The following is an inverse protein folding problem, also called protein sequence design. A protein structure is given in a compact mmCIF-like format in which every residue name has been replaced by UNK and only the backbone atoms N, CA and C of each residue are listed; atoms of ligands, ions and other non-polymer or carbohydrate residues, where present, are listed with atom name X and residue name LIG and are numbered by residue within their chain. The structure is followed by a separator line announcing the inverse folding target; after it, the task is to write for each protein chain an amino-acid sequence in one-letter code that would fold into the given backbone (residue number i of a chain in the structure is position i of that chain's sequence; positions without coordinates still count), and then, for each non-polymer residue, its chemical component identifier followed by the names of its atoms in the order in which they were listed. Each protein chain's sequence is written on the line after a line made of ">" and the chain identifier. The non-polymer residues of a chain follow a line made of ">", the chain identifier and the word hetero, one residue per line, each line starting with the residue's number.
data_IF_356287363348
#
_entry.id   IF_356287363348
#
_cell.length_a   1.000
_cell.length_b   1.000
_cell.length_c   1.000
_cell.angle_alpha   90.00
_cell.angle_beta   90.00
_cell.angle_gamma   90.00
#
_symmetry.space_group_name_H-M   'P 1'
#
loop_
_entity.id
_entity.type
_entity.pdbx_description
1 polymer ?
#
# COMPACT_ATOMS: atom_id res chain seq x y z
N UNK A 1 -13.73 7.60 9.48
CA UNK A 1 -13.89 7.75 8.75
C UNK A 1 -14.16 6.29 7.68
N UNK A 2 -15.21 6.14 6.56
CA UNK A 2 -15.83 5.58 6.00
C UNK A 2 -14.47 5.26 4.59
N UNK A 3 -14.36 3.94 4.62
CA UNK A 3 -13.72 3.37 3.07
C UNK A 3 -14.67 2.93 2.38
N UNK A 4 -14.51 3.31 0.70
CA UNK A 4 -15.04 3.43 -0.33
C UNK A 4 -14.92 2.09 -1.14
N UNK A 5 -15.47 1.60 -1.84
CA UNK A 5 -15.60 0.20 -2.76
C UNK A 5 -15.90 0.70 -4.59
N UNK A 6 -14.80 0.46 -5.47
CA UNK A 6 -15.27 0.41 -6.81
C UNK A 6 -15.07 -1.03 -7.17
N UNK A 7 -15.35 -1.27 -8.50
CA UNK A 7 -15.20 -2.08 -8.78
C UNK A 7 -13.97 -1.52 -10.44
N UNK A 8 -13.05 -1.81 -10.83
CA UNK A 8 -12.01 -2.05 -11.17
C UNK A 8 -11.48 -3.57 -12.02
N UNK A 9 -12.27 -3.83 -13.27
CA UNK A 9 -12.51 -5.20 -13.26
C UNK A 9 -10.79 -5.61 -14.02
N UNK A 10 -10.47 -6.57 -13.38
CA UNK A 10 -10.76 -7.52 -12.66
C UNK A 10 -10.33 -7.15 -10.85
N UNK A 11 -10.18 -5.90 -10.62
CA UNK A 11 -10.04 -5.92 -8.99
C UNK A 11 -11.34 -5.51 -8.46
N UNK A 12 -11.20 -5.47 -7.20
CA UNK A 12 -12.55 -4.74 -6.24
C UNK A 12 -11.28 -3.86 -5.56
N UNK A 13 -11.54 -2.65 -5.69
CA UNK A 13 -10.71 -2.01 -4.59
C UNK A 13 -11.34 -1.25 -3.85
N UNK A 14 -10.64 -0.68 -2.64
CA UNK A 14 -10.71 -0.16 -1.36
C UNK A 14 -10.22 1.13 -1.50
N UNK A 15 -11.09 2.91 -1.18
CA UNK A 15 -10.43 3.76 -0.64
C UNK A 15 -10.60 4.12 -0.15
N UNK A 16 -9.56 5.06 0.56
CA UNK A 16 -9.96 5.77 1.86
C UNK A 16 -8.96 7.32 1.89
N UNK A 17 -10.07 8.43 2.29
CA UNK A 17 -9.72 9.51 2.16
C UNK A 17 -8.29 9.86 3.13
N UNK A 18 -7.58 10.61 3.14
CA UNK A 18 -6.46 11.00 3.95
C UNK A 18 -6.22 12.12 4.12
N UNK A 19 -5.91 12.62 4.85
CA UNK A 19 -5.65 14.04 5.52
C UNK A 19 -4.00 14.57 5.30
N UNK A 20 -3.62 14.12 3.81
CA UNK A 20 -2.14 14.45 3.82
C UNK A 20 -1.92 14.75 2.47
N UNK A 21 -0.90 15.15 2.54
CA UNK A 21 -0.42 15.47 0.58
C UNK A 21 0.02 13.93 0.16
N UNK A 22 -0.33 13.22 -0.96
CA UNK A 22 -0.43 12.87 -2.06
C UNK A 22 1.37 12.12 -2.16
N UNK A 23 1.95 13.02 -1.91
CA UNK A 23 3.75 12.86 -1.90
C UNK A 23 3.95 12.03 -0.10
N UNK A 24 3.43 12.58 0.91
CA UNK A 24 3.77 11.95 1.71
C UNK A 24 2.75 10.54 1.85
N UNK A 25 2.12 9.86 1.57
CA UNK A 25 1.57 8.69 1.45
C UNK A 25 2.19 7.67 0.48
N UNK A 26 2.72 8.88 -0.48
CA UNK A 26 3.25 7.52 -1.59
C UNK A 26 4.49 7.36 -1.03
N UNK A 27 5.54 8.34 0.12
CA UNK A 27 6.64 7.76 0.52
C UNK A 27 6.70 6.59 1.20
N UNK A 28 5.71 6.46 1.99
CA UNK A 28 5.60 5.45 3.30
C UNK A 28 5.10 4.09 2.09
N UNK A 29 3.88 4.16 0.87
CA UNK A 29 4.01 3.17 0.38
C UNK A 29 5.04 2.66 -0.54
N UNK A 30 5.64 2.83 -1.13
CA UNK A 30 7.24 3.12 -1.48
C UNK A 30 8.84 2.75 -0.98
N UNK A 31 8.66 2.72 0.75
CA UNK A 31 9.49 2.95 1.71
C UNK A 31 9.66 1.40 1.88
N UNK A 32 9.98 0.25 1.27
CA UNK A 32 10.27 -1.03 2.21
C UNK A 32 10.75 -1.15 3.37
N UNK A 33 11.45 -0.29 4.01
CA UNK A 33 11.75 -0.60 5.64
C UNK A 33 10.79 -0.55 6.44
N UNK A 34 9.42 0.20 6.14
CA UNK A 34 8.55 0.65 6.44
C UNK A 34 6.99 -0.45 6.52
N UNK A 35 7.59 -1.27 5.30
CA UNK A 35 6.38 -2.17 5.12
C UNK A 35 5.93 -2.78 6.08
N UNK A 36 6.65 -3.42 7.17
CA UNK A 36 6.01 -4.17 8.38
C UNK A 36 5.44 -2.84 9.64
N UNK A 37 5.45 -1.95 9.37
CA UNK A 37 4.59 -0.95 10.16
C UNK A 37 3.36 -0.97 9.47
N UNK A 38 2.89 -1.01 8.32
CA UNK A 38 1.53 -0.88 7.92
C UNK A 38 1.16 -2.09 7.31
N UNK A 39 1.22 -3.08 6.65
CA UNK A 39 1.30 -4.14 6.07
C UNK A 39 1.04 -5.60 7.46
N UNK A 40 -0.16 -5.84 7.54
CA UNK A 40 -0.21 -6.49 8.80
C UNK A 40 0.39 -7.77 8.81
N UNK A 41 0.24 -8.39 7.77
CA UNK A 41 0.77 -9.68 6.65
C UNK A 41 2.66 -9.73 6.74
N UNK A 42 2.69 -8.61 7.13
CA UNK A 42 4.45 -8.74 6.86
C UNK A 42 5.21 -8.11 8.11
N UNK A 43 6.26 -9.08 8.52
CA UNK A 43 7.18 -9.17 9.07
C UNK A 43 8.44 -8.17 8.83
N UNK A 44 9.20 -8.90 7.59
CA UNK A 44 9.99 -7.93 7.50
C UNK A 44 10.25 -8.37 6.13
N UNK A 45 11.06 -7.35 5.63
CA UNK A 45 10.88 -7.51 3.76
C UNK A 45 12.73 -7.77 3.65
N UNK A 46 12.79 -8.41 2.98
CA UNK A 46 14.45 -8.24 2.15
C UNK A 46 14.10 -7.95 0.84
N UNK A 47 15.11 -6.49 0.22
CA UNK A 47 14.82 -6.24 -1.12
C UNK A 47 16.19 -5.17 -1.00
N UNK A 48 16.79 -5.40 -2.22
CA UNK A 48 18.61 -4.47 -2.37
C UNK A 48 17.72 -2.78 -2.18
N UNK A 49 16.44 -3.08 -2.56
CA UNK A 49 16.15 -1.40 -2.87
C UNK A 49 15.31 -0.66 -1.63
N UNK A 50 15.60 -0.05 -0.93
CA UNK A 50 14.86 0.60 0.27
C UNK A 50 13.48 0.97 -0.59
N UNK A 51 13.46 2.13 -1.34
CA UNK A 51 12.53 3.06 -1.89
C UNK A 51 12.43 1.88 -3.24
N UNK A 52 10.58 1.41 -3.26
CA UNK A 52 10.48 0.68 -5.08
C UNK A 52 10.87 1.60 -5.86
N UNK A 53 11.21 0.84 -7.18
CA UNK A 53 11.31 1.31 -8.53
C UNK A 53 10.77 -0.13 -9.25
N UNK A 54 10.42 0.51 -11.07
CA UNK A 54 10.06 -0.62 -11.88
C UNK A 54 10.35 -1.80 -11.86
N UNK A 55 11.67 -2.04 -11.48
CA UNK A 55 12.41 -3.53 -11.41
C UNK A 55 12.79 -4.03 -10.05
N UNK A 56 12.03 -3.17 -9.14
CA UNK A 56 12.10 -3.52 -7.50
C UNK A 56 11.64 -5.05 -7.23
N UNK A 57 12.82 -6.04 -6.89
CA UNK A 57 12.20 -7.45 -6.65
C UNK A 57 12.85 -7.67 -5.18
N UNK A 58 11.86 -8.60 -4.52
CA UNK A 58 12.48 -9.37 -3.21
C UNK A 58 11.95 -10.22 -2.47
N UNK A 59 11.84 -10.56 -0.92
CA UNK A 59 11.08 -11.25 -0.40
C UNK A 59 10.44 -10.80 0.85
N UNK A 60 9.31 -11.17 1.35
CA UNK A 60 8.41 -10.29 1.87
C UNK A 60 8.66 -12.00 3.87
N UNK A 61 9.14 -11.40 4.03
CA UNK A 61 9.12 -12.37 5.11
C UNK A 61 7.34 -12.34 6.40
N UNK A 62 7.11 -12.94 6.06
CA UNK A 62 5.00 -13.35 6.93
C UNK A 62 5.65 -13.22 8.55
N UNK A 63 4.11 -12.75 8.54
CA UNK A 63 3.93 -13.16 10.34
C UNK A 63 3.90 -14.42 10.98
N UNK A 64 3.75 -15.25 9.50
CA UNK A 64 3.55 -16.57 9.69
C UNK A 64 4.56 -17.81 9.67
N UNK A 65 5.87 -16.68 9.48
CA UNK A 65 7.34 -17.59 9.36
C UNK A 65 8.17 -17.60 8.14
N UNK A 66 7.33 -18.18 7.21
CA UNK A 66 7.76 -18.48 5.82
C UNK A 66 7.78 -16.96 5.29
N UNK A 67 8.51 -17.05 3.85
CA UNK A 67 9.32 -16.03 3.02
C UNK A 67 8.51 -16.35 1.78
N UNK A 68 7.76 -14.98 1.28
CA UNK A 68 6.98 -14.94 0.14
C UNK A 68 8.11 -14.20 -1.33
N UNK A 69 8.37 -14.70 -2.64
CA UNK A 69 8.64 -13.85 -3.29
C UNK A 69 8.11 -12.76 -3.98
N UNK A 70 8.24 -11.50 -4.50
CA UNK A 70 7.65 -10.61 -4.55
C UNK A 70 7.95 -9.93 -6.19
N UNK A 71 7.69 -9.08 -6.79
CA UNK A 71 8.15 -8.07 -8.09
C UNK A 71 7.79 -7.86 -8.56
N UNK A 72 8.02 -6.33 -8.58
CA UNK A 72 7.17 -5.12 -8.90
C UNK A 72 6.54 -5.35 -10.62
N UNK A 73 5.82 -5.03 -11.24
CA UNK A 73 5.02 -5.10 -12.23
C UNK A 73 4.53 -3.81 -12.84
N UNK A 74 3.85 -3.28 -12.48
CA UNK A 74 3.80 -1.69 -12.54
C UNK A 74 4.12 -0.86 -11.91
N UNK A 75 4.77 0.56 -12.25
CA UNK A 75 5.37 1.56 -11.10
C UNK A 75 4.88 2.53 -11.84
N UNK A 76 3.88 3.90 -11.18
CA UNK A 76 3.88 5.37 -12.01
C UNK A 76 4.43 6.16 -10.70
N UNK A 77 5.84 6.75 -10.77
CA UNK A 77 6.20 7.18 -9.78
C UNK A 77 4.81 8.79 -8.97
N UNK A 78 5.16 8.50 -8.13
CA UNK A 78 3.86 9.50 -7.41
C UNK A 78 2.54 9.03 -7.46
N UNK A 79 1.94 8.01 -8.11
CA UNK A 79 1.04 7.32 -8.41
C UNK A 79 0.42 6.26 -7.54
N UNK A 80 1.37 4.82 -8.69
CA UNK A 80 0.72 4.00 -8.23
C UNK A 80 1.56 2.82 -8.43
N UNK A 81 1.37 1.33 -8.17
CA UNK A 81 2.39 0.37 -7.99
C UNK A 81 1.70 -0.70 -8.26
N UNK A 82 1.75 -1.66 -8.95
CA UNK A 82 1.69 -3.28 -8.48
C UNK A 82 2.32 -3.79 -8.87
N UNK A 83 2.00 -5.66 -8.10
CA UNK A 83 3.20 -6.03 -8.11
C UNK A 83 2.56 -7.42 -8.11
N UNK A 84 3.40 -8.57 -8.43
CA UNK A 84 3.03 -10.13 -8.18
C UNK A 84 3.26 -10.46 -7.00
N UNK A 85 3.18 -11.32 -6.09
CA UNK A 85 3.52 -12.60 -5.38
C UNK A 85 3.36 -14.18 -5.85
N UNK A 86 4.65 -14.83 -5.66
CA UNK A 86 4.60 -16.11 -5.90
C UNK A 86 4.59 -15.77 -7.10
N UNK A 87 4.71 -15.04 -8.36
CA UNK A 87 4.40 -15.09 -9.74
C UNK A 87 2.71 -14.82 -10.23
N UNK A 88 1.80 -14.43 -9.27
CA UNK A 88 0.64 -14.23 -8.93
C UNK A 88 0.61 -12.99 -8.97
N UNK A 89 -0.88 -12.42 -9.79
CA UNK A 89 -0.85 -10.58 -9.77
C UNK A 89 -1.61 -10.54 -7.87
N UNK A 90 -1.14 -9.60 -7.46
CA UNK A 90 -1.41 -9.28 -5.94
C UNK A 90 -2.24 -8.18 -6.19
N UNK A 91 -1.47 -7.47 -4.52
CA UNK A 91 -2.44 -6.13 -4.94
C UNK A 91 -2.05 -4.96 -5.33
N UNK A 92 -2.85 -3.95 -6.06
CA UNK A 92 -2.43 -3.04 -6.57
C UNK A 92 -2.69 -1.55 -5.24
N UNK A 93 -1.91 -0.56 -5.94
CA UNK A 93 -1.95 0.40 -4.87
C UNK A 93 -1.77 1.77 -5.61
N UNK A 94 -3.03 3.21 -4.96
CA UNK A 94 -2.80 3.89 -6.16
C UNK A 94 -2.93 5.12 -5.28
N UNK A 95 -2.44 5.98 -5.13
CA UNK A 95 -2.61 7.67 -4.91
C UNK A 95 -3.18 8.23 -5.80
N UNK A 96 -4.38 8.92 -5.34
CA UNK A 96 -5.23 9.71 -5.76
C UNK A 96 -4.89 11.53 -5.23
N UNK A 97 -4.07 12.28 -5.79
CA UNK A 97 -4.68 13.72 -4.75
C UNK A 97 -5.59 14.46 -5.12
N UNK A 98 -6.24 14.92 -4.09
CA UNK A 98 -7.24 15.40 -4.14
C UNK A 98 -7.16 16.65 -3.60
N UNK A 99 -6.02 17.46 -4.02
CA UNK A 99 -5.34 18.94 -3.49
C UNK A 99 -4.44 18.25 -2.74
N UNK A 100 -3.76 19.92 -2.02
CA UNK A 100 -2.60 20.14 -1.65
C UNK A 100 -2.41 19.08 -0.16
N UNK A 101 -3.38 19.10 0.59
CA UNK A 101 -3.22 18.83 1.77
C UNK A 101 -4.09 17.15 1.99
N UNK A 102 -5.09 16.38 1.03
CA UNK A 102 -5.60 15.77 1.00
C UNK A 102 -4.98 14.57 -0.50
N UNK A 103 -5.48 13.24 0.09
CA UNK A 103 -5.61 12.34 -1.05
C UNK A 103 -6.51 11.26 -0.91
N UNK A 104 -6.62 10.34 -2.35
CA UNK A 104 -7.50 9.04 -1.53
C UNK A 104 -6.58 8.16 -1.50
N UNK A 105 -6.21 7.18 -0.81
CA UNK A 105 -5.63 5.91 -1.25
C UNK A 105 -6.71 4.56 -1.85
N UNK A 106 -5.85 4.12 -2.65
CA UNK A 106 -6.96 2.72 -3.19
C UNK A 106 -5.96 1.48 -3.16
N UNK A 107 -6.29 0.72 -2.27
CA UNK A 107 -6.04 -1.30 -2.50
C UNK A 107 -6.72 -1.73 -3.48
N UNK A 108 -6.57 -2.32 -4.51
CA UNK A 108 -6.96 -3.30 -4.89
C UNK A 108 -6.85 -4.62 -4.67
N UNK A 109 -7.67 -5.88 -5.28
CA UNK A 109 -7.61 -6.91 -5.36
C UNK A 109 -8.04 -8.02 -6.13
N UNK A 110 -7.45 -8.65 -6.89
CA UNK A 110 -8.30 -9.59 -8.26
C UNK A 110 -9.34 -9.88 -7.23
N UNK A 111 -10.50 -10.02 -7.99
CA UNK A 111 -11.76 -10.57 -7.79
C UNK A 111 -12.27 -11.82 -7.08
N UNK A 112 -10.87 -12.89 -7.29
CA UNK A 112 -11.45 -14.40 -6.57
C UNK A 112 -10.25 -14.06 -5.37
N UNK A 113 -9.96 -12.67 -5.38
CA UNK A 113 -8.86 -12.92 -3.53
C UNK A 113 -9.53 -11.74 -2.60
N UNK A 114 -10.99 -11.64 -3.14
CA UNK A 114 -11.81 -10.18 -2.26
C UNK A 114 -11.95 -10.26 -0.93
N UNK A 115 -11.86 -11.68 -0.52
CA UNK A 115 -11.72 -11.59 1.36
C UNK A 115 -10.33 -10.86 1.49
N UNK A 116 -9.66 -10.72 1.07
CA UNK A 116 -8.08 -10.18 1.57
C UNK A 116 -8.41 -8.66 1.36
N UNK A 117 -9.31 -8.30 0.87
CA UNK A 117 -9.19 -6.54 0.79
C UNK A 117 -9.57 -5.89 2.41
N UNK A 118 -10.38 -6.91 3.29
CA UNK A 118 -10.70 -6.49 4.65
C UNK A 118 -8.84 -6.13 4.89
N UNK A 119 -7.96 -7.13 4.84
CA UNK A 119 -6.42 -6.61 4.73
C UNK A 119 -5.57 -5.94 4.70
N UNK A 120 -6.82 -5.31 3.35
CA UNK A 120 -5.91 -3.97 2.94
C UNK A 120 -6.34 -3.20 3.57
N UNK A 121 -7.63 -2.69 4.17
CA UNK A 121 -8.30 -1.70 4.60
C UNK A 121 -7.64 -1.51 6.11
N UNK A 122 -7.27 -2.48 6.96
CA UNK A 122 -6.32 -2.09 8.08
C UNK A 122 -5.09 -1.77 7.40
N UNK A 123 -4.66 -2.08 6.55
CA UNK A 123 -2.81 -1.86 6.09
C UNK A 123 -3.23 -0.10 5.24
N UNK A 124 -4.47 0.32 4.86
CA UNK A 124 -4.87 1.94 4.69
C UNK A 124 -4.71 2.57 5.78
N UNK A 125 -5.44 2.30 6.51
CA UNK A 125 -5.73 2.75 8.34
C UNK A 125 -4.62 2.92 9.13
N UNK A 126 -3.74 1.99 8.69
CA UNK A 126 -2.14 2.28 9.48
C UNK A 126 -1.58 3.02 8.34
N UNK A 127 -1.44 2.75 7.39
CA UNK A 127 -0.75 4.27 6.42
C UNK A 127 -1.39 5.64 6.92
N UNK A 128 -2.73 5.85 7.18
CA UNK A 128 -3.32 6.61 7.64
C UNK A 128 -2.65 7.33 8.65
N UNK A 129 -2.61 6.64 9.46
CA UNK A 129 -2.16 7.07 10.92
C UNK A 129 -0.19 7.35 11.15
N UNK A 130 0.21 6.55 10.06
CA UNK A 130 1.47 7.11 10.42
C UNK A 130 1.98 8.36 9.43
N UNK A 131 1.18 8.90 8.29
CA UNK A 131 1.20 9.87 7.72
C UNK A 131 0.83 11.10 8.94
N UNK A 132 0.02 11.10 9.73
CA UNK A 132 -0.89 11.82 10.59
C UNK A 132 0.03 12.12 11.76
N UNK A 133 0.70 11.54 11.94
CA UNK A 133 1.67 10.68 13.31
C UNK A 133 2.87 12.19 13.22
N UNK A 134 3.38 12.22 11.62
CA UNK A 134 4.07 13.33 11.31
C UNK A 134 4.00 14.39 11.02
N UNK A 135 2.43 14.94 11.04
CA UNK A 135 1.84 16.27 11.42
C UNK A 135 1.42 16.94 12.93
N UNK A 136 1.60 16.25 13.51
CA UNK A 136 0.66 16.78 14.66
C UNK A 136 1.51 18.13 15.05
N UNK A 137 1.25 18.33 15.73
CA UNK A 137 1.67 18.46 16.35
C UNK A 137 0.57 18.91 17.45
N UNK A 138 0.51 19.54 17.54
CA UNK A 138 -0.02 19.82 17.73
C UNK A 138 -1.06 20.05 17.69
N UNK A 139 -1.11 19.68 17.00
CA UNK A 139 -2.31 19.80 16.91
C UNK A 139 -2.97 19.54 17.78
N UNK A 140 -2.61 19.50 18.02
CA UNK A 140 -3.14 19.05 18.95
C UNK A 140 -3.06 20.39 19.50
#
# INVERSE_FOLDING_TARGET
>A
MSALLRLVFPYLEAGLMIRAPSHRVCEVLVDTWRWAEWGPSVRAVECSDQFLSPLSSGRIKTVLGFSVPFAVTNFKPGTAWSWRVFGIPATTHTVESLGEDRCRLWFGVPLPAFPYLLTCVIAMRRIADLVSQGQDPELV
#
